data_IF_473230384794
#
_entry.id   IF_473230384794
#
_cell.length_a   1.000
_cell.length_b   1.000
_cell.length_c   1.000
_cell.angle_alpha   90.00
_cell.angle_beta   90.00
_cell.angle_gamma   90.00
#
_symmetry.space_group_name_H-M   'P 1'
#
loop_
_entity.id
_entity.type
_entity.pdbx_description
1 polymer ?
#
# COMPACT_ATOMS: atom_id res chain seq x y z
N UNK A 1 2.01 -15.74 -13.13
CA UNK A 1 1.33 -14.95 -14.54
C UNK A 1 1.34 -13.86 -13.65
N UNK A 2 1.61 -12.06 -14.24
CA UNK A 2 1.19 -11.22 -14.12
C UNK A 2 -0.27 -10.92 -13.37
N UNK A 3 -0.24 -10.17 -11.89
CA UNK A 3 -1.64 -10.64 -11.76
C UNK A 3 -1.90 -8.64 -11.82
N UNK A 4 -2.64 -8.07 -12.68
CA UNK A 4 -2.75 -6.93 -13.02
C UNK A 4 -3.20 -5.95 -11.54
N UNK A 5 -2.36 -5.06 -11.63
CA UNK A 5 -2.90 -4.62 -10.16
C UNK A 5 -4.30 -3.21 -10.40
N UNK A 6 -5.25 -3.70 -9.24
CA UNK A 6 -5.80 -2.30 -9.39
C UNK A 6 -5.90 -0.89 -9.36
N UNK A 7 -6.28 0.17 -9.79
CA UNK A 7 -6.12 1.48 -10.13
C UNK A 7 -6.11 2.45 -8.77
N UNK A 8 -6.98 1.59 -7.75
CA UNK A 8 -6.59 2.26 -6.60
C UNK A 8 -5.48 2.34 -6.07
N UNK A 9 -4.91 1.12 -5.88
CA UNK A 9 -3.60 0.97 -5.48
C UNK A 9 -2.33 2.24 -5.57
N UNK A 10 -2.64 3.00 -6.26
CA UNK A 10 -2.14 4.51 -7.00
C UNK A 10 -2.07 5.13 -6.06
N UNK A 11 -3.25 4.81 -4.74
CA UNK A 11 -4.12 6.11 -4.04
C UNK A 11 -3.92 5.62 -2.60
N UNK A 12 -3.90 4.70 -2.58
CA UNK A 12 -3.99 4.19 -1.11
C UNK A 12 -2.24 3.80 -0.54
N UNK A 13 -1.63 3.96 0.81
CA UNK A 13 -0.83 3.81 1.28
C UNK A 13 -1.13 2.61 1.94
N UNK A 14 0.41 1.63 2.26
CA UNK A 14 0.26 -0.04 2.66
C UNK A 14 -0.07 -0.14 4.05
N UNK A 15 -0.17 1.02 4.84
CA UNK A 15 -0.37 1.50 6.17
C UNK A 15 -1.83 1.91 6.31
N UNK A 16 -2.56 2.82 5.10
CA UNK A 16 -3.57 2.84 5.27
C UNK A 16 -4.88 1.18 4.95
N UNK A 17 -4.31 0.48 3.95
CA UNK A 17 -4.91 -0.51 3.31
C UNK A 17 -4.44 -1.61 4.56
N UNK A 18 -3.85 -1.86 5.42
CA UNK A 18 -3.31 -2.45 6.58
C UNK A 18 -4.88 -2.18 8.05
N UNK A 19 -4.76 -0.58 8.09
CA UNK A 19 -5.52 -0.38 8.98
C UNK A 19 -7.07 -0.01 8.76
N UNK A 20 -7.39 0.07 7.44
CA UNK A 20 -8.56 0.75 7.16
C UNK A 20 -9.43 -0.58 6.35
N UNK A 21 -8.64 -1.39 5.54
CA UNK A 21 -9.10 -3.15 4.93
C UNK A 21 -8.70 -3.96 5.40
N UNK A 22 -10.10 -4.62 5.78
CA UNK A 22 -9.83 -5.83 6.05
C UNK A 22 -9.49 -7.30 5.57
N UNK A 23 -7.67 -7.03 5.65
CA UNK A 23 -7.20 -8.07 5.28
C UNK A 23 -6.87 -9.15 5.97
N UNK A 24 -5.89 -10.29 5.43
CA UNK A 24 -5.38 -11.39 6.15
C UNK A 24 -4.64 -10.99 7.02
N UNK A 25 -4.51 -11.51 8.34
CA UNK A 25 -3.23 -10.77 8.97
C UNK A 25 -1.74 -11.30 8.66
N UNK A 26 -1.29 -12.46 7.48
CA UNK A 26 0.35 -12.14 7.03
C UNK A 26 0.38 -11.11 6.24
N UNK A 27 -0.82 -10.52 5.48
CA UNK A 27 -0.79 -9.47 4.55
C UNK A 27 -0.05 -8.27 5.48
N UNK A 28 -1.60 -7.79 6.30
CA UNK A 28 -1.31 -6.96 7.29
C UNK A 28 -0.11 -6.47 7.55
N UNK A 29 0.36 -7.73 8.76
CA UNK A 29 1.98 -7.40 8.82
C UNK A 29 2.82 -7.08 7.58
N UNK A 30 2.60 -7.52 6.82
CA UNK A 30 3.79 -7.35 5.72
C UNK A 30 3.38 -5.95 5.04
N UNK A 31 2.28 -5.22 4.97
CA UNK A 31 2.11 -4.02 4.55
C UNK A 31 2.70 -2.75 5.32
N UNK A 32 2.53 -3.00 7.10
CA UNK A 32 3.32 -2.47 7.93
C UNK A 32 4.51 -2.71 7.86
N UNK A 33 5.33 -3.62 8.22
CA UNK A 33 6.95 -3.76 7.44
C UNK A 33 7.19 -3.02 6.15
N UNK A 34 6.52 -3.14 5.38
CA UNK A 34 7.04 -2.09 3.60
C UNK A 34 6.69 -0.70 4.14
N UNK A 35 5.82 -0.11 5.58
CA UNK A 35 6.05 1.38 5.87
C UNK A 35 6.61 1.27 7.21
N UNK A 36 7.35 0.13 7.86
CA UNK A 36 8.37 0.55 8.45
C UNK A 36 9.89 0.93 8.14
N UNK A 37 9.80 -0.16 7.05
CA UNK A 37 11.17 0.33 5.90
C UNK A 37 11.17 1.27 5.27
N UNK A 38 10.04 1.84 4.93
CA UNK A 38 10.21 3.04 4.13
C UNK A 38 11.45 4.24 5.25
N UNK A 39 12.21 4.69 4.18
CA UNK A 39 12.92 5.80 4.37
C UNK A 39 11.82 7.05 4.26
N UNK A 40 11.60 7.91 5.70
CA UNK A 40 11.08 9.27 5.39
C UNK A 40 12.23 10.11 5.05
N UNK A 41 11.62 10.29 3.27
CA UNK A 41 12.49 11.33 2.44
C UNK A 41 11.71 12.92 2.45
N UNK A 42 10.68 12.64 3.00
CA UNK A 42 9.75 14.40 2.97
C UNK A 42 9.39 13.74 4.47
N UNK A 43 8.99 15.44 4.94
CA UNK A 43 8.51 14.73 6.39
C UNK A 43 6.67 15.44 6.31
N UNK A 44 6.02 15.02 7.17
CA UNK A 44 4.33 15.02 6.74
C UNK A 44 4.39 16.64 6.40
N UNK A 45 4.42 17.62 7.39
CA UNK A 45 4.30 19.30 7.25
C UNK A 45 4.49 19.42 5.91
N UNK A 46 5.81 18.92 5.12
CA UNK A 46 5.55 19.39 3.21
C UNK A 46 4.81 18.48 2.68
N UNK A 47 4.07 17.86 2.81
CA UNK A 47 2.79 17.18 1.55
C UNK A 47 1.63 17.81 2.44
N UNK A 48 0.85 17.88 1.00
CA UNK A 48 -0.83 18.75 1.17
C UNK A 48 -1.85 17.51 1.60
N UNK A 49 -1.11 16.60 1.63
CA UNK A 49 -2.44 15.69 2.15
C UNK A 49 -1.53 13.97 2.07
N UNK A 50 -2.53 13.01 3.17
CA UNK A 50 -2.10 11.79 3.23
C UNK A 50 -1.38 11.17 2.01
N UNK A 51 -1.88 11.44 0.89
CA UNK A 51 -1.49 10.78 -0.40
C UNK A 51 -0.15 10.65 -0.69
N UNK A 52 -0.07 12.63 -0.66
CA UNK A 52 1.45 12.74 -1.49
C UNK A 52 2.58 12.58 -0.32
N UNK A 53 1.83 12.55 1.28
CA UNK A 53 3.07 12.11 1.76
C UNK A 53 3.30 10.61 1.50
N UNK A 54 2.19 9.95 1.26
CA UNK A 54 2.31 8.35 0.83
C UNK A 54 3.71 8.44 -0.41
N UNK A 55 2.32 9.14 -1.14
CA UNK A 55 4.23 9.31 -2.61
C UNK A 55 5.01 9.70 -2.36
N UNK A 56 5.29 10.41 -2.05
CA UNK A 56 6.62 11.09 -1.35
C UNK A 56 7.65 10.39 -0.81
N UNK A 57 7.14 9.44 -0.06
CA UNK A 57 8.11 8.47 0.93
C UNK A 57 7.80 6.90 0.01
N UNK A 58 7.51 6.43 -1.03
CA UNK A 58 7.42 5.44 -1.47
C UNK A 58 6.19 4.20 -1.15
N UNK A 59 5.50 4.43 -0.12
CA UNK A 59 4.41 3.85 0.89
C UNK A 59 3.60 3.41 0.37
N UNK A 60 3.24 3.91 -1.50
CA UNK A 60 1.68 3.56 -2.22
C UNK A 60 1.99 2.11 -2.18
N UNK A 61 0.77 1.35 -2.74
CA UNK A 61 0.73 -0.26 -2.44
C UNK A 61 0.89 -0.02 -4.14
N UNK A 62 0.85 0.70 -4.85
CA UNK A 62 1.01 0.66 -6.24
C UNK A 62 2.97 0.49 -6.49
N UNK A 63 3.32 1.50 -5.80
CA UNK A 63 5.14 1.44 -5.66
C UNK A 63 5.40 0.26 -5.38
N UNK A 64 4.82 -0.67 -4.38
CA UNK A 64 5.30 -1.72 -3.50
C UNK A 64 4.76 -2.94 -4.54
N UNK A 65 4.17 -3.23 -5.20
CA UNK A 65 3.22 -4.32 -6.22
C UNK A 65 4.03 -5.47 -6.27
N UNK A 66 5.11 -4.97 -6.75
CA UNK A 66 6.18 -6.25 -7.08
C UNK A 66 6.60 -7.24 -5.83
N UNK A 67 6.92 -6.53 -4.08
CA UNK A 67 7.17 -7.26 -3.30
C UNK A 67 6.07 -7.92 -2.79
N UNK A 68 4.77 -8.26 -3.03
CA UNK A 68 3.43 -8.80 -2.76
C UNK A 68 3.58 -10.23 -3.83
N UNK A 69 3.42 -11.37 -3.60
CA UNK A 69 3.20 -12.54 -3.81
C UNK A 69 1.83 -12.38 -4.99
N UNK A 70 2.06 -13.28 -5.75
CA UNK A 70 0.35 -13.19 -6.32
C UNK A 70 -0.69 -13.50 -5.76
N UNK A 71 -1.03 -14.39 -4.73
CA UNK A 71 -2.19 -14.41 -3.50
C UNK A 71 -2.73 -13.37 -3.23
N UNK A 72 -1.05 -12.84 -2.74
CA UNK A 72 -1.10 -11.01 -1.58
C UNK A 72 -2.06 -9.84 -2.54
N UNK A 73 -1.49 -10.07 -3.89
CA UNK A 73 -2.01 -9.20 -4.99
C UNK A 73 -3.32 -9.51 -5.37
N UNK A 74 -4.17 -10.63 -5.23
CA UNK A 74 -5.24 -11.12 -5.94
C UNK A 74 -6.01 -10.55 -4.26
N UNK A 75 -5.23 -10.71 -2.76
CA UNK A 75 -6.49 -10.13 -1.98
C UNK A 75 -6.54 -8.58 -2.26
N UNK A 76 -5.17 -7.97 -2.15
CA UNK A 76 -5.11 -6.60 -2.21
C UNK A 76 -6.17 -5.94 -3.64
N UNK A 77 -5.75 -6.74 -4.47
CA UNK A 77 -7.26 -5.99 -5.71
C UNK A 77 -8.46 -6.11 -4.93
N UNK A 78 -9.31 -7.31 -4.31
CA UNK A 78 -9.73 -7.31 -4.06
C UNK A 78 -10.74 -6.67 -2.65
N UNK A 79 -9.99 -5.79 -1.96
CA UNK A 79 -9.93 -5.47 -0.30
C UNK A 79 -10.07 -3.87 -1.80
N UNK A 80 -9.24 -3.51 -2.46
CA UNK A 80 -9.09 -2.21 -3.39
C UNK A 80 -10.07 -1.94 -3.63
N UNK A 81 -10.89 -2.87 -5.04
CA UNK A 81 -11.77 -2.77 -5.42
C UNK A 81 -13.09 -2.38 -5.41
N UNK A 82 -13.54 -2.98 -3.73
CA UNK A 82 -14.37 -2.74 -3.18
C UNK A 82 -14.60 -1.47 -2.49
N UNK A 83 -13.43 -0.14 -2.90
CA UNK A 83 -13.48 0.86 -2.11
C UNK A 83 -14.13 2.42 -3.29
#
# INVERSE_FOLDING_TARGET
MTVKQADQASYYSCDHVAECFGVSRPLYNKLWDITADAEENVPAENCGSSHEYADCNGTLVSQNWAKFTEAEQIELNKVLEAQ
#
